data_IF_070271538836
#
_entry.id   IF_070271538836
#
_cell.length_a   1.000
_cell.length_b   1.000
_cell.length_c   1.000
_cell.angle_alpha   90.00
_cell.angle_beta   90.00
_cell.angle_gamma   90.00
#
_symmetry.space_group_name_H-M   'P 1'
#
loop_
_entity.id
_entity.type
_entity.pdbx_description
1 polymer ?
#
# COMPACT_ATOMS: atom_id res chain seq x y z
N UNK A 1 10.48 4.42 24.36
CA UNK A 1 9.88 4.92 25.13
C UNK A 1 8.87 4.00 25.79
N UNK A 2 8.45 3.28 26.50
CA UNK A 2 7.25 2.05 26.69
C UNK A 2 5.78 3.33 26.46
N UNK A 3 5.18 3.13 25.89
CA UNK A 3 3.76 3.66 25.49
C UNK A 3 2.60 2.56 26.39
N UNK A 4 2.41 2.61 27.73
CA UNK A 4 1.14 2.20 28.29
C UNK A 4 0.01 2.24 27.19
N UNK A 5 -0.54 1.61 26.41
CA UNK A 5 -1.91 1.68 25.89
C UNK A 5 -2.92 1.43 26.34
N UNK A 6 -3.31 2.15 27.04
CA UNK A 6 -4.56 2.46 28.19
C UNK A 6 -6.06 1.66 27.88
N UNK A 7 -6.08 0.31 27.34
CA UNK A 7 -7.20 -0.67 27.35
C UNK A 7 -7.46 -1.13 28.48
N UNK A 8 -8.44 -0.34 28.99
CA UNK A 8 -9.21 -1.21 30.61
C UNK A 8 -9.92 -1.78 30.35
N UNK A 9 -9.58 -3.57 30.21
CA UNK A 9 -9.96 -4.63 30.18
C UNK A 9 -9.79 -4.98 31.70
N UNK A 10 -10.16 -3.97 32.76
CA UNK A 10 -10.26 -4.16 33.76
C UNK A 10 -12.11 -4.96 34.50
N UNK A 11 -12.02 -6.78 34.88
CA UNK A 11 -13.34 -6.72 35.05
C UNK A 11 -14.28 -7.39 34.07
N UNK A 12 -14.93 -8.92 33.61
CA UNK A 12 -15.44 -9.19 33.62
C UNK A 12 -16.83 -8.83 34.10
N UNK A 13 -17.65 -8.25 32.89
CA UNK A 13 -19.27 -7.88 32.95
C UNK A 13 -19.69 -8.64 31.71
N UNK A 14 -20.49 -9.69 32.43
CA UNK A 14 -21.51 -10.47 31.62
C UNK A 14 -22.71 -9.22 31.16
N UNK A 15 -22.29 -8.37 29.87
CA UNK A 15 -22.96 -8.63 28.91
C UNK A 15 -23.53 -9.27 27.71
N UNK A 16 -24.64 -10.21 27.99
CA UNK A 16 -25.30 -10.42 26.78
C UNK A 16 -25.44 -9.61 25.74
N UNK A 17 -25.12 -8.89 24.91
CA UNK A 17 -25.43 -7.95 23.84
C UNK A 17 -25.82 -8.97 22.54
N UNK A 18 -26.84 -8.90 22.38
CA UNK A 18 -27.56 -9.87 21.19
C UNK A 18 -27.13 -8.53 20.23
N UNK A 19 -26.15 -8.61 19.28
CA UNK A 19 -25.90 -7.98 18.33
C UNK A 19 -26.12 -9.26 17.21
N UNK A 20 -27.67 -9.53 17.17
CA UNK A 20 -28.33 -10.73 16.20
C UNK A 20 -27.30 -11.01 14.52
N UNK A 21 -26.73 -11.32 14.62
CA UNK A 21 -26.63 -12.24 12.96
C UNK A 21 -27.42 -13.73 13.61
N UNK A 22 -28.44 -13.74 13.22
CA UNK A 22 -29.60 -14.74 13.00
C UNK A 22 -28.77 -16.13 12.43
N UNK A 23 -29.14 -16.76 13.42
CA UNK A 23 -28.98 -18.67 12.58
C UNK A 23 -27.16 -19.19 13.26
N UNK A 24 -26.79 -19.00 14.44
CA UNK A 24 -25.52 -19.85 14.36
C UNK A 24 -25.40 -20.64 16.02
N UNK A 25 -25.20 -22.30 16.34
CA UNK A 25 -25.73 -22.86 17.39
C UNK A 25 -24.15 -22.89 18.26
N UNK A 26 -23.42 -21.73 18.88
CA UNK A 26 -22.78 -21.92 19.84
C UNK A 26 -22.91 -21.03 21.29
N UNK A 27 -22.69 -20.99 22.31
CA UNK A 27 -22.53 -19.57 22.77
C UNK A 27 -20.69 -19.19 22.55
N UNK A 28 -20.99 -17.97 21.65
CA UNK A 28 -19.68 -17.11 21.56
C UNK A 28 -19.10 -16.06 22.56
N UNK A 29 -18.28 -15.81 22.89
CA UNK A 29 -17.76 -14.41 23.69
C UNK A 29 -17.68 -13.74 22.60
N UNK A 30 -17.90 -12.35 22.33
CA UNK A 30 -17.68 -11.93 21.87
C UNK A 30 -17.02 -10.66 21.91
N UNK A 31 -15.90 -10.22 21.40
CA UNK A 31 -14.84 -8.70 21.59
C UNK A 31 -14.43 -8.12 20.40
N UNK A 32 -14.16 -7.01 20.59
CA UNK A 32 -13.57 -6.10 19.17
C UNK A 32 -12.59 -5.50 20.15
N UNK A 33 -11.22 -4.88 19.28
CA UNK A 33 -9.81 -4.60 19.14
C UNK A 33 -9.61 -3.75 18.64
N UNK A 34 -9.92 -2.07 19.26
CA UNK A 34 -9.31 -1.27 18.63
C UNK A 34 -8.08 -0.63 17.98
N UNK A 35 -7.16 -0.69 17.15
CA UNK A 35 -6.04 -0.58 16.42
C UNK A 35 -5.58 1.11 15.96
N UNK A 36 -4.82 1.81 17.13
CA UNK A 36 -4.64 2.84 17.12
C UNK A 36 -2.89 3.16 16.57
N UNK A 37 -2.33 1.79 16.32
CA UNK A 37 -0.54 2.07 16.05
C UNK A 37 -0.12 1.35 15.16
N UNK A 38 0.97 1.53 14.64
CA UNK A 38 2.18 1.23 13.96
C UNK A 38 2.37 -0.28 13.62
N UNK A 39 2.67 -0.31 15.86
CA UNK A 39 3.62 -1.18 15.61
C UNK A 39 2.44 -2.68 16.48
N UNK A 40 1.35 -2.44 16.31
CA UNK A 40 0.30 -3.87 16.23
C UNK A 40 -0.50 -3.55 17.67
N UNK A 41 -1.19 -4.67 18.32
CA UNK A 41 -1.55 -4.50 19.80
C UNK A 41 -1.35 -5.86 20.09
N UNK A 42 -0.83 -6.18 21.34
CA UNK A 42 -1.36 -7.00 21.88
C UNK A 42 -2.21 -7.57 22.97
N UNK A 43 -3.23 -8.13 22.78
CA UNK A 43 -4.25 -8.17 23.68
C UNK A 43 -4.25 -9.54 24.62
N UNK A 44 -4.61 -9.26 25.82
CA UNK A 44 -4.67 -10.58 26.53
C UNK A 44 -5.96 -10.90 27.42
N UNK A 45 -6.25 -12.43 27.12
CA UNK A 45 -7.82 -12.63 27.47
C UNK A 45 -7.26 -13.99 28.47
N UNK A 46 -7.38 -13.24 29.71
CA UNK A 46 -7.60 -14.05 31.26
C UNK A 46 -8.67 -15.33 30.79
N UNK A 47 -8.53 -15.94 31.63
CA UNK A 47 -9.74 -17.61 31.91
C UNK A 47 -10.49 -17.11 33.11
N UNK A 48 -12.27 -16.66 32.73
CA UNK A 48 -12.54 -16.72 34.28
C UNK A 48 -13.30 -18.38 34.37
N UNK A 49 -13.10 -18.94 34.97
CA UNK A 49 -13.25 -20.61 35.58
C UNK A 49 -15.34 -20.72 35.33
N UNK A 50 -15.06 -21.30 33.82
CA UNK A 50 -16.70 -21.42 33.14
C UNK A 50 -16.23 -23.33 32.92
N UNK A 51 -17.44 -23.76 32.71
CA UNK A 51 -17.16 -25.17 32.53
C UNK A 51 -17.30 -25.86 31.08
N UNK A 52 -17.31 -25.45 29.87
CA UNK A 52 -17.78 -25.37 28.94
C UNK A 52 -16.70 -25.03 27.83
N UNK A 53 -16.69 -25.40 26.94
CA UNK A 53 -15.83 -25.32 25.58
C UNK A 53 -16.00 -23.88 25.16
N UNK A 54 -15.09 -22.55 25.45
CA UNK A 54 -15.70 -20.93 24.91
C UNK A 54 -15.10 -21.11 23.48
N UNK A 55 -15.88 -20.83 22.30
CA UNK A 55 -15.44 -19.93 21.04
C UNK A 55 -15.44 -18.31 21.59
N UNK A 56 -14.56 -18.21 21.15
CA UNK A 56 -14.22 -16.51 21.33
C UNK A 56 -14.19 -15.83 19.62
N UNK A 57 -14.81 -15.22 19.85
CA UNK A 57 -15.05 -14.29 18.33
C UNK A 57 -14.44 -12.23 18.46
N UNK A 58 -13.46 -12.40 17.39
CA UNK A 58 -12.20 -11.36 17.49
C UNK A 58 -12.40 -10.36 16.43
N UNK A 59 -13.09 -9.47 16.55
CA UNK A 59 -13.15 -8.19 15.06
C UNK A 59 -12.44 -7.35 15.64
N UNK A 60 -11.44 -7.02 14.82
CA UNK A 60 -10.26 -6.35 15.04
C UNK A 60 -10.64 -4.53 14.00
N UNK A 61 -10.63 -4.06 14.26
CA UNK A 61 -11.41 -2.21 13.97
C UNK A 61 -9.82 -1.21 13.64
N UNK A 62 -9.61 -0.66 12.77
CA UNK A 62 -8.51 -0.16 12.59
C UNK A 62 -9.11 1.33 12.44
N UNK A 63 -8.40 2.44 13.04
CA UNK A 63 -8.57 3.87 12.75
C UNK A 63 -7.53 4.36 11.79
N UNK A 64 -7.64 4.66 11.30
CA UNK A 64 -6.57 5.41 9.57
C UNK A 64 -6.24 3.96 9.22
N UNK A 65 -5.11 3.85 8.18
CA UNK A 65 -4.92 3.34 6.68
C UNK A 65 -4.22 2.39 7.10
N UNK A 66 -3.75 1.85 8.31
CA UNK A 66 -3.23 0.62 8.73
C UNK A 66 -3.90 -0.50 7.86
N UNK A 67 -2.82 -1.60 7.64
CA UNK A 67 -2.94 -3.00 6.94
C UNK A 67 -2.99 -3.87 8.02
N UNK A 68 -3.90 -4.66 8.29
CA UNK A 68 -3.80 -6.11 8.96
C UNK A 68 -2.56 -6.97 8.27
N UNK A 69 -1.31 -6.84 8.89
CA UNK A 69 -0.50 -7.88 8.48
C UNK A 69 -0.39 -9.47 8.55
N UNK A 70 -0.88 -9.28 9.67
CA UNK A 70 -1.11 -10.86 10.35
C UNK A 70 -1.99 -11.09 12.03
N UNK A 71 -2.53 -11.60 12.43
CA UNK A 71 -3.53 -12.27 13.61
C UNK A 71 -2.46 -13.36 14.25
N UNK A 72 -1.74 -13.40 15.17
CA UNK A 72 -1.12 -14.70 16.01
C UNK A 72 -2.07 -14.77 17.55
N UNK A 73 -2.25 -16.12 17.71
CA UNK A 73 -2.73 -16.01 18.82
C UNK A 73 -1.89 -17.12 19.67
N UNK A 74 -1.48 -16.94 20.82
CA UNK A 74 -0.41 -17.78 21.45
C UNK A 74 -1.19 -17.75 23.03
N UNK A 75 -0.91 -19.79 23.42
CA UNK A 75 -0.92 -19.72 24.77
C UNK A 75 -0.01 -18.80 26.17
N UNK A 76 -0.20 -18.98 26.80
CA UNK A 76 0.58 -18.75 28.20
C UNK A 76 1.68 -19.41 28.16
N UNK A 77 2.06 -20.77 27.43
CA UNK A 77 3.09 -21.41 27.44
C UNK A 77 4.44 -20.93 25.68
N UNK A 78 3.33 -19.98 25.01
CA UNK A 78 3.58 -18.73 23.78
C UNK A 78 3.59 -20.35 22.73
N UNK A 79 2.72 -20.83 22.87
CA UNK A 79 2.51 -22.17 21.77
C UNK A 79 1.34 -21.53 20.83
N UNK A 80 1.41 -21.27 19.49
CA UNK A 80 0.34 -20.64 18.56
C UNK A 80 -0.90 -22.01 18.66
N UNK A 81 -2.40 -20.82 19.08
CA UNK A 81 -3.28 -21.28 18.37
C UNK A 81 -4.01 -21.47 17.74
N UNK A 82 -4.44 -22.16 17.14
CA UNK A 82 -5.40 -22.53 15.24
C UNK A 82 -6.53 -21.17 15.90
N UNK A 83 -6.91 -20.57 14.86
CA UNK A 83 -8.05 -19.42 14.85
C UNK A 83 -8.59 -20.10 12.99
N UNK A 84 -9.99 -19.76 13.18
CA UNK A 84 -10.44 -19.44 11.71
C UNK A 84 -10.87 -18.36 11.35
N UNK A 85 -10.52 -17.50 10.22
CA UNK A 85 -10.95 -16.71 9.36
C UNK A 85 -13.13 -16.63 8.95
N UNK A 86 -13.83 -15.57 9.48
CA UNK A 86 -15.01 -16.11 9.40
C UNK A 86 -15.38 -15.14 8.43
N UNK A 87 -14.95 -14.13 8.72
CA UNK A 87 -15.08 -12.64 7.79
C UNK A 87 -14.26 -11.58 7.71
N UNK A 88 -14.45 -10.65 6.89
CA UNK A 88 -13.47 -9.52 6.74
C UNK A 88 -13.03 -8.92 7.86
N UNK A 89 -11.48 -9.23 8.92
CA UNK A 89 -11.04 -8.91 9.86
C UNK A 89 -11.98 -9.55 11.23
N UNK A 90 -12.24 -10.40 11.12
CA UNK A 90 -13.10 -11.44 12.27
C UNK A 90 -12.64 -12.51 12.01
N UNK A 91 -11.61 -13.07 13.51
CA UNK A 91 -11.25 -14.26 13.30
C UNK A 91 -12.07 -15.13 14.63
N UNK A 92 -11.95 -16.12 14.72
CA UNK A 92 -12.77 -17.10 15.71
C UNK A 92 -11.74 -18.03 16.32
N UNK A 93 -11.81 -18.69 17.05
CA UNK A 93 -10.46 -19.39 18.21
C UNK A 93 -11.02 -20.25 19.21
N UNK A 94 -10.75 -21.03 19.52
CA UNK A 94 -11.41 -22.12 20.81
C UNK A 94 -10.62 -21.63 22.10
N UNK A 95 -11.25 -21.19 23.25
CA UNK A 95 -10.37 -20.94 24.27
C UNK A 95 -9.48 -21.69 25.19
N UNK A 96 -8.32 -22.19 25.21
CA UNK A 96 -7.55 -23.49 26.33
C UNK A 96 -7.83 -22.51 27.40
N UNK A 97 -7.33 -23.98 27.90
CA UNK A 97 -7.30 -23.97 29.66
C UNK A 97 -6.49 -22.72 30.43
N UNK A 98 -5.49 -22.29 29.88
CA UNK A 98 -4.83 -21.68 29.78
C UNK A 98 -5.31 -19.74 29.38
N UNK A 99 -4.20 -18.81 29.73
CA UNK A 99 -4.62 -17.53 29.17
C UNK A 99 -3.98 -17.23 27.68
N UNK A 100 -4.99 -16.35 27.29
CA UNK A 100 -3.83 -15.96 25.82
C UNK A 100 -3.61 -14.90 25.14
N UNK A 101 -2.30 -14.52 24.49
CA UNK A 101 -2.05 -13.50 24.40
C UNK A 101 -2.53 -13.47 22.81
N UNK A 102 -3.37 -12.62 21.93
CA UNK A 102 -3.49 -12.16 20.93
C UNK A 102 -2.42 -11.02 20.06
N UNK A 103 -1.53 -11.02 19.37
CA UNK A 103 -1.02 -10.38 18.83
C UNK A 103 -1.49 -10.34 17.18
N UNK A 104 -1.65 -8.65 16.85
CA UNK A 104 -2.67 -8.15 15.75
C UNK A 104 -0.84 -7.26 15.48
N UNK A 105 -0.65 -8.01 14.49
CA UNK A 105 0.80 -7.27 13.50
C UNK A 105 -0.31 -6.09 12.39
N UNK A 106 -0.16 -4.88 12.73
CA UNK A 106 -0.27 -3.87 11.40
C UNK A 106 1.08 -3.59 11.23
N UNK A 107 0.47 -2.97 9.94
CA UNK A 107 1.90 -1.85 9.38
C UNK A 107 1.04 -0.37 9.09
N UNK A 108 2.46 0.50 9.05
CA UNK A 108 1.64 1.47 8.32
C UNK A 108 2.11 1.44 6.98
N UNK A 109 0.90 1.21 6.00
CA UNK A 109 1.11 0.85 4.57
C UNK A 109 1.57 2.52 4.11
N UNK A 110 1.14 3.63 4.72
CA UNK A 110 1.24 4.98 4.13
C UNK A 110 0.40 5.48 2.74
N UNK A 111 -0.05 6.83 2.80
CA UNK A 111 0.06 6.94 1.21
C UNK A 111 1.40 7.82 1.04
N UNK A 112 1.20 7.05 -0.23
CA UNK A 112 2.98 7.56 -0.92
C UNK A 112 2.52 9.18 -1.67
N UNK A 113 3.76 10.03 -1.15
CA UNK A 113 3.61 11.80 -1.20
C UNK A 113 4.32 11.72 -2.65
N UNK A 114 4.68 13.12 -3.37
CA UNK A 114 5.46 13.35 -3.82
C UNK A 114 6.84 13.53 -4.10
N UNK A 115 7.38 12.95 -2.98
CA UNK A 115 8.56 13.26 -2.13
C UNK A 115 9.13 11.27 -2.65
N UNK A 116 8.11 10.51 -2.26
CA UNK A 116 7.94 9.63 -1.74
C UNK A 116 8.37 9.04 -3.48
N UNK A 117 7.19 9.42 -4.46
CA UNK A 117 7.14 8.86 -5.73
C UNK A 117 8.53 9.43 -6.48
N UNK A 118 9.03 10.60 -6.28
CA UNK A 118 10.54 11.26 -6.76
C UNK A 118 11.68 10.04 -6.14
N UNK A 119 11.57 9.71 -4.83
CA UNK A 119 12.28 9.01 -4.48
C UNK A 119 12.66 7.28 -5.03
N UNK A 120 11.48 6.53 -5.09
CA UNK A 120 11.24 5.46 -5.57
C UNK A 120 11.87 5.63 -7.06
N UNK A 121 11.49 6.39 -8.39
CA UNK A 121 11.67 6.07 -9.43
C UNK A 121 13.37 6.72 -9.45
N UNK A 122 13.91 7.73 -8.59
CA UNK A 122 15.02 7.74 -8.22
C UNK A 122 15.78 6.49 -8.34
N UNK A 123 15.38 5.90 -7.13
CA UNK A 123 16.34 4.73 -6.54
C UNK A 123 16.43 3.53 -8.13
N UNK A 124 15.13 3.51 -8.66
CA UNK A 124 14.97 2.58 -9.73
C UNK A 124 16.22 2.67 -10.69
N UNK A 125 16.42 4.10 -10.96
CA UNK A 125 17.35 4.99 -11.70
C UNK A 125 18.49 4.69 -11.61
N UNK A 126 18.91 3.88 -9.82
CA UNK A 126 20.16 4.11 -9.56
C UNK A 126 20.77 4.92 -8.94
N UNK A 127 19.83 5.73 -8.12
CA UNK A 127 20.49 6.76 -7.60
C UNK A 127 21.63 7.80 -8.06
N UNK A 128 21.07 8.43 -9.72
CA UNK A 128 22.06 9.60 -9.82
C UNK A 128 22.33 10.52 -9.37
N UNK A 129 23.45 11.08 -9.61
CA UNK A 129 23.36 12.62 -8.84
C UNK A 129 24.03 13.56 -10.18
N UNK A 130 22.95 14.55 -10.38
CA UNK A 130 22.96 15.43 -10.98
C UNK A 130 23.01 16.62 -10.79
N UNK A 131 24.38 17.39 -11.62
CA UNK A 131 24.53 19.09 -11.92
C UNK A 131 23.21 19.97 -12.29
N UNK A 132 21.95 19.84 -11.55
CA UNK A 132 21.23 20.60 -11.68
C UNK A 132 20.53 21.28 -10.93
N UNK A 133 19.94 22.44 -11.08
CA UNK A 133 19.53 23.68 -9.73
C UNK A 133 18.11 23.26 -9.28
N UNK A 134 18.28 23.43 -8.11
CA UNK A 134 16.89 22.88 -7.55
C UNK A 134 16.02 24.27 -7.92
N UNK A 135 14.67 23.72 -8.36
CA UNK A 135 14.01 24.55 -9.08
C UNK A 135 12.72 24.98 -7.85
N UNK A 136 12.78 24.44 -7.10
CA UNK A 136 11.72 24.50 -5.80
C UNK A 136 12.57 25.03 -4.61
N UNK A 137 11.66 26.10 -4.39
CA UNK A 137 11.91 26.94 -3.23
C UNK A 137 11.75 26.28 -1.84
N UNK A 138 10.23 24.97 -1.74
CA UNK A 138 10.18 24.70 -0.72
C UNK A 138 11.16 23.11 -0.64
N UNK A 139 12.02 23.10 -1.04
CA UNK A 139 12.96 21.94 -1.28
C UNK A 139 14.17 22.22 -0.15
N UNK A 140 14.22 21.86 0.91
CA UNK A 140 15.53 22.35 1.61
C UNK A 140 16.93 21.35 1.03
N UNK A 141 18.32 22.02 0.91
CA UNK A 141 19.08 21.45 0.40
C UNK A 141 19.53 20.36 0.87
N UNK A 142 19.14 20.33 2.06
CA UNK A 142 19.54 18.86 3.43
C UNK A 142 18.63 17.95 3.56
N UNK A 143 17.43 18.09 3.18
CA UNK A 143 16.52 17.02 2.73
C UNK A 143 16.65 15.96 2.40
N UNK A 144 16.16 14.53 2.85
CA UNK A 144 16.62 13.42 2.42
C UNK A 144 16.16 12.72 1.41
N UNK A 145 15.73 13.97 0.76
CA UNK A 145 14.55 13.37 -0.61
C UNK A 145 15.16 14.69 -1.92
N UNK A 146 16.36 15.59 -1.06
CA UNK A 146 16.27 17.04 -2.34
C UNK A 146 16.96 16.25 -3.35
N UNK A 147 17.90 15.22 -3.36
CA UNK A 147 18.94 14.51 -4.43
C UNK A 147 17.68 13.79 -5.76
N UNK A 148 16.82 13.18 -5.12
CA UNK A 148 15.59 12.89 -5.88
C UNK A 148 15.35 14.12 -6.51
N UNK A 149 14.40 14.16 -6.10
CA UNK A 149 13.64 15.70 -6.80
C UNK A 149 14.59 16.69 -7.45
N UNK A 150 15.75 16.76 -7.64
CA UNK A 150 16.35 17.15 -8.21
C UNK A 150 16.68 16.46 -9.33
N UNK A 151 16.78 15.47 -9.42
CA UNK A 151 16.74 14.63 -10.80
C UNK A 151 15.55 14.42 -11.44
N UNK A 152 14.49 14.16 -10.78
CA UNK A 152 13.25 14.09 -11.50
C UNK A 152 13.00 15.48 -12.15
N UNK A 153 13.16 16.64 -11.56
CA UNK A 153 13.04 18.10 -12.20
C UNK A 153 14.69 17.85 -13.59
N UNK A 154 15.38 17.18 -13.62
CA UNK A 154 16.17 17.47 -14.42
C UNK A 154 15.85 16.46 -15.53
N UNK A 155 15.46 15.26 -15.25
CA UNK A 155 14.77 14.49 -15.98
C UNK A 155 13.46 15.10 -16.58
N UNK A 156 13.22 15.92 -16.40
CA UNK A 156 11.49 16.62 -16.72
C UNK A 156 10.24 15.11 -16.39
N UNK A 157 10.56 14.13 -15.60
CA UNK A 157 9.54 13.62 -14.85
C UNK A 157 7.80 14.19 -14.67
N UNK A 158 8.12 15.37 -13.50
CA UNK A 158 6.78 16.10 -13.44
C UNK A 158 7.37 16.98 -13.14
N UNK A 159 6.63 18.17 -13.70
CA UNK A 159 6.86 19.56 -13.30
C UNK A 159 5.48 20.08 -12.49
N UNK A 160 5.62 20.73 -11.31
CA UNK A 160 4.56 21.20 -10.32
C UNK A 160 4.84 22.72 -10.18
N UNK A 161 4.14 23.77 -10.77
CA UNK A 161 4.17 25.21 -10.92
C UNK A 161 4.33 25.69 -9.35
N UNK A 162 5.47 26.53 -9.18
CA UNK A 162 5.58 27.29 -8.03
C UNK A 162 6.34 25.94 -6.40
N UNK A 163 5.44 24.90 -6.31
CA UNK A 163 6.16 24.29 -5.10
C UNK A 163 5.86 22.89 -5.56
N UNK A 164 6.99 22.08 -4.95
CA UNK A 164 7.17 20.99 -4.84
C UNK A 164 5.75 20.12 -4.22
N UNK A 165 5.86 20.79 -2.69
CA UNK A 165 4.77 20.03 -1.78
C UNK A 165 5.38 18.65 -1.40
N UNK A 166 6.33 18.81 -0.62
CA UNK A 166 6.51 17.11 -0.65
C UNK A 166 5.77 16.28 0.06
N UNK A 167 5.05 16.92 1.09
CA UNK A 167 4.50 16.01 1.82
C UNK A 167 2.92 15.97 1.04
N UNK A 168 2.46 16.58 0.10
CA UNK A 168 1.26 16.42 -0.53
C UNK A 168 0.67 14.38 -1.07
N UNK A 169 -0.35 13.82 -1.06
CA UNK A 169 -0.40 12.80 -1.88
C UNK A 169 0.06 12.96 -3.25
N UNK A 170 0.58 12.14 -3.86
CA UNK A 170 1.08 11.36 -5.19
C UNK A 170 -0.40 10.98 -5.41
N UNK A 171 -0.99 11.59 -6.55
CA UNK A 171 -2.29 11.13 -7.25
C UNK A 171 -1.78 9.98 -8.36
N UNK A 172 -2.87 8.91 -9.07
CA UNK A 172 -2.46 7.99 -9.80
C UNK A 172 -2.29 8.33 -11.06
N UNK A 173 -2.83 9.43 -11.78
CA UNK A 173 -2.12 10.00 -13.04
C UNK A 173 -0.85 10.60 -12.98
N UNK A 174 -0.80 11.08 -11.73
CA UNK A 174 0.56 12.01 -11.09
C UNK A 174 1.35 10.71 -11.32
N UNK A 175 1.73 9.86 -11.09
CA UNK A 175 2.66 8.92 -10.47
C UNK A 175 2.70 8.39 -12.52
N UNK A 176 1.62 8.27 -12.95
CA UNK A 176 1.52 7.48 -14.66
C UNK A 176 2.56 8.23 -15.44
N UNK A 177 2.16 9.87 -15.08
CA UNK A 177 2.89 10.89 -16.15
C UNK A 177 4.49 10.78 -15.91
N UNK A 178 4.72 10.31 -14.59
CA UNK A 178 6.40 10.60 -14.21
C UNK A 178 7.03 8.91 -14.54
N UNK A 179 6.36 8.27 -14.56
CA UNK A 179 6.58 7.05 -15.16
C UNK A 179 7.21 7.19 -16.60
N UNK A 180 6.36 7.62 -17.88
CA UNK A 180 6.06 7.80 -18.95
C UNK A 180 7.13 8.82 -19.84
N UNK A 181 7.03 9.71 -18.72
CA UNK A 181 8.58 10.32 -19.18
C UNK A 181 9.58 9.60 -19.17
N UNK A 182 9.81 8.94 -17.73
CA UNK A 182 11.27 8.48 -17.49
C UNK A 182 11.51 7.27 -18.56
N UNK A 183 10.42 6.56 -19.28
CA UNK A 183 10.29 5.30 -20.08
C UNK A 183 10.85 5.97 -21.07
N UNK A 184 10.14 7.21 -21.58
CA UNK A 184 10.78 8.16 -22.75
C UNK A 184 12.23 8.44 -22.49
N UNK A 185 12.65 9.13 -21.32
CA UNK A 185 14.37 9.56 -21.06
C UNK A 185 15.15 8.12 -21.82
N UNK A 186 14.56 7.02 -21.33
CA UNK A 186 15.28 5.81 -21.44
C UNK A 186 15.11 4.83 -22.78
N UNK A 187 14.48 5.62 -23.44
CA UNK A 187 14.31 5.55 -24.79
C UNK A 187 13.30 4.04 -24.88
N UNK A 188 12.82 3.76 -24.03
CA UNK A 188 11.86 2.31 -23.93
C UNK A 188 10.31 2.67 -25.38
N UNK A 189 9.90 1.76 -25.65
CA UNK A 189 9.45 1.65 -26.76
C UNK A 189 7.79 2.05 -26.15
N UNK A 190 7.71 3.36 -25.78
CA UNK A 190 6.62 4.12 -25.61
C UNK A 190 4.77 4.22 -26.75
N UNK A 191 5.28 3.62 -27.95
CA UNK A 191 4.47 3.47 -28.97
C UNK A 191 3.04 2.78 -28.18
N UNK A 192 3.03 1.67 -27.05
CA UNK A 192 1.98 1.38 -26.91
C UNK A 192 0.63 2.41 -26.12
N UNK A 193 1.00 3.27 -25.83
CA UNK A 193 0.53 4.50 -25.98
C UNK A 193 -0.22 5.45 -27.40
N UNK A 194 0.29 5.46 -28.29
CA UNK A 194 0.07 5.70 -29.26
C UNK A 194 -1.18 5.30 -29.94
N UNK A 195 -2.31 5.62 -29.71
CA UNK A 195 -3.62 5.18 -30.69
C UNK A 195 -4.18 4.53 -29.49
N UNK A 196 -3.47 3.91 -28.39
CA UNK A 196 -4.76 3.71 -27.85
C UNK A 196 -6.01 4.37 -26.88
N UNK A 197 -7.00 3.79 -26.87
CA UNK A 197 -8.13 5.04 -26.54
C UNK A 197 -8.05 4.20 -25.16
N UNK A 198 -8.22 5.07 -24.12
CA UNK A 198 -8.21 4.36 -23.08
C UNK A 198 -9.48 3.99 -22.35
N UNK A 199 -10.17 2.39 -22.45
CA UNK A 199 -11.49 2.24 -21.90
C UNK A 199 -11.53 2.09 -20.47
N UNK A 200 -11.56 2.96 -20.26
CA UNK A 200 -11.84 3.22 -18.32
C UNK A 200 -13.33 4.03 -18.82
N UNK A 201 -13.59 3.71 -17.61
CA UNK A 201 -15.27 4.31 -17.22
C UNK A 201 -14.81 5.91 -16.98
N UNK A 202 -13.68 6.19 -15.85
CA UNK A 202 -13.57 7.59 -15.48
C UNK A 202 -12.42 8.44 -16.33
N UNK A 203 -12.23 7.78 -17.58
CA UNK A 203 -11.18 8.30 -19.12
C UNK A 203 -11.47 9.79 -18.70
N UNK A 204 -12.48 10.85 -18.94
CA UNK A 204 -13.14 12.03 -18.83
C UNK A 204 -12.30 13.15 -17.55
N UNK A 205 -12.42 11.57 -16.73
CA UNK A 205 -11.27 12.66 -15.30
C UNK A 205 -10.13 12.66 -15.40
N UNK A 206 -9.65 12.14 -16.20
CA UNK A 206 -8.01 11.69 -16.72
C UNK A 206 -7.53 13.52 -17.18
N UNK A 207 -6.51 14.17 -16.41
CA UNK A 207 -6.23 15.27 -17.31
C UNK A 207 -5.57 15.70 -18.57
N UNK A 208 -5.27 16.68 -19.03
CA UNK A 208 -5.11 16.82 -20.67
C UNK A 208 -3.69 15.98 -20.54
N UNK A 209 -3.00 16.62 -19.57
CA UNK A 209 -1.32 16.68 -20.37
C UNK A 209 -1.35 15.22 -18.95
N UNK A 210 -1.88 14.66 -18.18
CA UNK A 210 -2.06 13.31 -18.16
C UNK A 210 -2.43 11.82 -18.80
N UNK A 211 -3.05 12.19 -19.71
CA UNK A 211 -3.57 11.61 -21.15
C UNK A 211 -2.87 10.45 -21.51
N UNK A 212 -1.48 11.15 -22.26
CA UNK A 212 -0.75 10.17 -22.62
C UNK A 212 0.35 9.05 -21.38
N UNK A 213 0.23 9.78 -20.55
CA UNK A 213 0.88 8.83 -19.54
C UNK A 213 0.12 7.84 -18.74
N UNK A 214 -0.67 8.29 -18.53
CA UNK A 214 -2.19 6.97 -18.19
C UNK A 214 -2.39 5.70 -19.33
N UNK A 215 -2.51 6.74 -20.26
CA UNK A 215 -2.80 5.42 -21.64
C UNK A 215 -1.51 4.20 -21.58
N UNK A 216 -0.17 5.22 -21.73
CA UNK A 216 0.99 4.12 -21.44
C UNK A 216 1.31 3.09 -20.35
N UNK A 217 0.79 3.98 -19.15
CA UNK A 217 0.55 3.03 -17.66
C UNK A 217 -0.26 2.31 -17.79
N UNK A 218 -1.44 1.89 -18.88
CA UNK A 218 -2.61 1.20 -18.96
C UNK A 218 -2.09 -0.20 -20.13
N UNK A 219 -1.47 0.24 -21.07
CA UNK A 219 -1.31 -0.18 -22.26
C UNK A 219 -0.15 -1.17 -21.97
N UNK A 220 1.08 -0.66 -21.28
CA UNK A 220 2.14 -1.51 -20.73
C UNK A 220 2.13 -2.32 -19.95
N UNK A 221 0.79 -2.34 -18.93
CA UNK A 221 0.62 -3.19 -17.73
C UNK A 221 1.22 -2.57 -16.42
N UNK A 222 1.84 -1.64 -16.52
CA UNK A 222 2.56 -1.25 -15.00
C UNK A 222 1.83 -0.36 -14.23
N UNK A 223 0.40 0.26 -14.58
CA UNK A 223 -0.63 0.25 -13.70
C UNK A 223 -2.06 -0.22 -14.27
N UNK A 224 -3.06 -0.81 -13.48
CA UNK A 224 -3.82 -1.76 -13.67
C UNK A 224 -5.03 -0.54 -13.34
N UNK A 225 -6.19 -0.40 -14.19
CA UNK A 225 -7.33 -0.22 -13.83
C UNK A 225 -8.05 -0.74 -12.74
N UNK A 226 -7.73 -0.17 -11.62
CA UNK A 226 -8.64 -0.56 -10.20
C UNK A 226 -10.01 -1.30 -10.77
N UNK A 227 -9.93 -2.29 -10.12
CA UNK A 227 -11.37 -3.66 -10.90
C UNK A 227 -11.45 -3.37 -12.02
N UNK A 228 -10.71 -4.42 -12.73
CA UNK A 228 -10.76 -4.91 -13.64
C UNK A 228 -12.29 -5.31 -14.30
N UNK A 229 -13.12 -5.71 -12.87
CA UNK A 229 -14.36 -6.26 -13.94
C UNK A 229 -15.35 -4.51 -13.60
N UNK A 230 -15.08 -3.54 -13.18
CA UNK A 230 -15.79 -2.58 -13.17
C UNK A 230 -14.80 -1.18 -14.48
N UNK A 231 -13.82 -1.69 -15.07
CA UNK A 231 -12.96 -0.37 -15.82
C UNK A 231 -12.83 1.02 -15.12
N UNK A 232 -12.39 1.39 -13.54
CA UNK A 232 -11.84 2.51 -13.36
C UNK A 232 -10.55 2.32 -13.52
N UNK A 233 -10.34 4.07 -13.83
CA UNK A 233 -8.27 3.81 -13.54
C UNK A 233 -8.47 4.92 -11.91
N UNK A 234 -9.37 5.53 -11.77
CA UNK A 234 -9.28 6.62 -10.59
C UNK A 234 -8.19 8.12 -10.51
N UNK A 235 -8.42 8.49 -11.85
CA UNK A 235 -6.63 9.66 -11.68
C UNK A 235 -6.41 10.48 -10.78
N UNK A 236 -7.61 11.35 -9.75
CA UNK A 236 -7.36 11.61 -8.82
C UNK A 236 -7.20 10.95 -7.70
N UNK A 237 -7.02 9.58 -7.72
CA UNK A 237 -7.03 8.90 -6.45
C UNK A 237 -5.88 8.67 -6.21
N UNK A 238 -5.58 8.67 -4.69
CA UNK A 238 -4.14 8.45 -3.79
C UNK A 238 -3.56 6.98 -4.30
N UNK A 239 -2.50 7.18 -3.73
CA UNK A 239 -1.53 5.86 -4.03
C UNK A 239 -0.77 5.25 -2.62
N UNK A 240 -1.15 4.02 -2.50
CA UNK A 240 -1.06 3.39 -1.09
C UNK A 240 0.38 2.56 -1.50
N UNK A 241 1.26 2.51 -0.77
CA UNK A 241 2.84 1.94 -0.92
C UNK A 241 2.86 0.81 -1.59
N UNK A 242 1.63 -0.23 -0.91
CA UNK A 242 1.62 -1.63 -1.69
C UNK A 242 1.28 -1.65 -3.43
N UNK A 243 1.14 -0.38 -3.48
CA UNK A 243 0.51 -0.42 -4.66
C UNK A 243 1.82 0.33 -5.59
N UNK A 244 2.34 1.29 -5.07
CA UNK A 244 3.24 1.74 -5.50
C UNK A 244 4.17 0.62 -5.94
N UNK A 245 5.01 -0.05 -4.82
CA UNK A 245 6.08 -0.76 -4.77
C UNK A 245 5.54 -1.85 -6.09
N UNK A 246 4.88 -2.42 -5.67
CA UNK A 246 4.03 -3.04 -7.02
C UNK A 246 3.91 -2.42 -8.76
N UNK A 247 3.86 -1.28 -8.82
CA UNK A 247 3.56 -0.56 -10.08
C UNK A 247 5.27 -0.35 -10.40
N UNK A 248 6.38 -0.27 -9.43
CA UNK A 248 7.58 0.25 -9.50
C UNK A 248 8.28 -1.39 -9.94
N UNK A 249 7.73 -2.29 -9.72
CA UNK A 249 8.19 -3.53 -9.85
C UNK A 249 8.01 -4.54 -11.40
N UNK A 250 6.53 -3.80 -11.32
CA UNK A 250 6.33 -4.10 -12.84
C UNK A 250 6.85 -3.06 -13.84
N UNK A 251 6.95 -2.12 -13.66
CA UNK A 251 8.06 -1.39 -14.43
C UNK A 251 9.25 -1.73 -14.60
N UNK A 252 10.11 -1.97 -13.90
CA UNK A 252 11.29 -2.55 -13.84
C UNK A 252 11.76 -3.73 -14.22
N UNK A 253 10.72 -4.70 -14.43
CA UNK A 253 10.69 -5.68 -15.52
C UNK A 253 10.13 -5.46 -16.78
N UNK A 254 9.60 -4.22 -17.26
CA UNK A 254 9.66 -3.42 -18.72
C UNK A 254 10.98 -3.32 -18.75
N UNK A 255 11.69 -2.85 -18.31
CA UNK A 255 12.96 -2.52 -18.32
C UNK A 255 14.08 -3.56 -18.59
N UNK A 256 14.08 -4.52 -17.53
CA UNK A 256 14.58 -5.49 -18.13
C UNK A 256 14.55 -6.09 -19.49
N UNK A 257 13.44 -6.64 -19.50
CA UNK A 257 12.28 -7.21 -20.68
C UNK A 257 13.40 -5.78 -22.19
N UNK A 258 13.70 -5.25 -21.88
CA UNK A 258 13.44 -4.44 -23.32
C UNK A 258 15.30 -4.20 -23.58
N UNK A 259 16.01 -4.86 -22.70
CA UNK A 259 17.44 -4.64 -22.61
C UNK A 259 18.24 -6.03 -23.81
N UNK A 260 17.55 -6.86 -23.75
CA UNK A 260 17.56 -8.17 -24.70
C UNK A 260 17.04 -8.29 -25.71
N UNK A 261 16.30 -6.89 -25.98
CA UNK A 261 16.22 -6.64 -28.07
C UNK A 261 17.75 -5.75 -28.26
N UNK A 262 18.80 -5.84 -28.02
CA UNK A 262 19.69 -4.21 -28.11
C UNK A 262 20.73 -4.88 -28.02
N UNK A 263 20.74 -6.32 -27.93
CA UNK A 263 21.98 -7.22 -28.56
C UNK A 263 22.18 -8.57 -29.80
N UNK A 264 21.24 -7.69 -30.68
CA UNK A 264 20.53 -8.77 -32.14
C UNK A 264 21.42 -7.92 -33.20
N UNK A 265 22.07 -6.87 -33.27
CA UNK A 265 22.31 -6.29 -34.37
C UNK A 265 23.68 -5.81 -34.44
N UNK A 266 25.23 -6.43 -34.25
CA UNK A 266 26.12 -6.52 -34.63
C UNK A 266 26.51 -8.30 -35.00
N UNK A 267 26.33 -8.09 -36.52
CA UNK A 267 26.91 -8.83 -37.08
C UNK A 267 26.41 -9.46 -38.15
N UNK A 268 26.42 -9.46 -39.29
CA UNK A 268 27.49 -9.29 -40.39
C UNK A 268 27.08 -9.14 -41.62
N UNK A 269 27.87 -8.21 -42.36
CA UNK A 269 28.21 -8.30 -44.06
C UNK A 269 29.26 -7.74 -44.64
N UNK A 270 30.16 -7.91 -44.82
CA UNK A 270 30.79 -7.98 -45.96
C UNK A 270 31.28 -6.67 -46.80
#
# INVERSE_FOLDING_TARGET
>A
MKLRAIALLAVLCLLFSTAAFADEPQPYLNGSVFVDASDGVEVQLTRVRIANKITVRVAVETEDDYLLRGIEIYDEDGKSLPFEVVGCYLYTFDMPRCDVTIHIATEDYGIVTRADGAVGLWKLAGSPVVDYIMPYDDVGSDAEYAEAVRWAAAEGLLEWNGSFSADKPLTREELAVMIYKYAQSRSLDTTAAAGYELDTIDRAFVSTDAYDGVCYAVASGVMDAENRTAGYFNPQGELFKYEFDGILDRFANLFDSGDDNIQGELTDET
#
